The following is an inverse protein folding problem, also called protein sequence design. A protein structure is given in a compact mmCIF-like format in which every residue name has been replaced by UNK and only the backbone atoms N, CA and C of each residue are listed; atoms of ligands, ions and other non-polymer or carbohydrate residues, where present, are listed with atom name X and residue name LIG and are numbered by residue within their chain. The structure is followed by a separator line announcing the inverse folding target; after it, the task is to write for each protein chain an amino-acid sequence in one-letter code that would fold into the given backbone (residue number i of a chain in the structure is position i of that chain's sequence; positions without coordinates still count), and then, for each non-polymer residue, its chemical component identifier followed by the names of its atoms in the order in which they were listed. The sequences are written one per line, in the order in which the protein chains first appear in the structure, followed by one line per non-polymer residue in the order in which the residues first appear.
data_IF_823274449250
#
_entry.id   IF_823274449250
#
_cell.length_a   1.000
_cell.length_b   1.000
_cell.length_c   1.000
_cell.angle_alpha   90.00
_cell.angle_beta   90.00
_cell.angle_gamma   90.00
#
_symmetry.space_group_name_H-M   'P 1'
#
loop_
_entity.id
_entity.type
_entity.pdbx_description
1 polymer ?
#
# COMPACT_ATOMS: atom_id res chain seq x y z
N UNK A 1 9.88 10.89 8.05
CA UNK A 1 10.28 9.44 7.45
C UNK A 1 9.82 8.56 6.08
N UNK A 2 9.96 8.04 5.47
CA UNK A 2 9.20 7.15 4.63
C UNK A 2 9.85 6.02 5.22
N UNK A 3 8.86 4.84 5.93
CA UNK A 3 8.47 3.60 6.16
C UNK A 3 8.18 2.66 4.65
N UNK A 4 9.06 1.85 4.53
CA UNK A 4 9.45 0.85 3.26
C UNK A 4 9.63 -0.40 4.03
N UNK A 5 8.37 -1.49 3.37
CA UNK A 5 8.19 -2.73 3.50
C UNK A 5 8.94 -3.78 2.91
N UNK A 6 9.90 -4.42 2.95
CA UNK A 6 11.01 -5.43 2.29
C UNK A 6 10.71 -6.35 3.07
N UNK A 7 10.08 -7.16 1.82
CA UNK A 7 9.75 -8.69 2.14
C UNK A 7 10.50 -9.51 0.87
N UNK A 8 10.24 -11.15 0.83
CA UNK A 8 10.39 -11.78 -0.39
C UNK A 8 10.47 -13.08 0.01
N UNK A 9 10.25 -14.31 -1.00
CA UNK A 9 9.99 -15.53 -0.64
C UNK A 9 11.75 -16.16 -0.12
N UNK A 10 11.62 -17.12 0.53
CA UNK A 10 13.04 -17.63 1.15
C UNK A 10 13.78 -17.74 -0.33
N UNK A 11 15.00 -17.58 -0.70
CA UNK A 11 16.02 -17.96 -1.43
C UNK A 11 16.02 -16.36 -2.64
N UNK A 12 14.85 -16.00 -2.42
CA UNK A 12 14.73 -14.70 -3.81
C UNK A 12 15.80 -13.78 -3.75
N UNK A 13 16.52 -13.45 -2.69
CA UNK A 13 17.90 -13.32 -2.51
C UNK A 13 17.64 -11.65 -1.47
N UNK A 14 16.59 -11.25 -0.72
CA UNK A 14 16.03 -10.14 -0.28
C UNK A 14 16.93 -9.32 0.66
N UNK A 15 18.04 -9.85 1.22
CA UNK A 15 19.46 -9.27 1.47
C UNK A 15 20.29 -8.46 0.68
N UNK A 16 20.30 -9.64 -0.67
CA UNK A 16 20.79 -8.29 -1.90
C UNK A 16 20.43 -6.82 -1.68
N UNK A 17 18.90 -6.95 -1.86
CA UNK A 17 18.30 -5.85 -2.12
C UNK A 17 18.46 -5.01 -0.64
N UNK A 18 17.93 -5.48 0.62
CA UNK A 18 18.26 -4.87 2.05
C UNK A 18 19.50 -4.28 1.83
N UNK A 19 20.95 -4.70 1.84
CA UNK A 19 22.33 -4.12 1.54
C UNK A 19 22.74 -3.25 0.67
N UNK A 20 21.63 -3.57 -0.47
CA UNK A 20 22.02 -1.88 -1.89
C UNK A 20 21.37 -0.81 -1.04
N UNK A 21 19.91 -1.39 -0.97
CA UNK A 21 19.14 0.02 -0.12
C UNK A 21 20.11 0.73 1.23
N UNK A 22 20.72 -0.09 1.95
CA UNK A 22 21.79 0.39 3.05
C UNK A 22 22.97 1.33 2.50
N UNK A 23 23.63 0.60 1.73
CA UNK A 23 24.62 1.72 1.07
C UNK A 23 24.12 3.17 0.53
N UNK A 24 22.87 3.32 0.24
CA UNK A 24 22.63 4.25 -0.63
C UNK A 24 22.15 4.76 1.06
N UNK A 25 21.95 4.50 1.87
CA UNK A 25 21.53 5.42 3.16
C UNK A 25 20.52 4.71 3.65
N UNK A 26 19.39 4.14 3.50
CA UNK A 26 18.53 3.43 4.14
C UNK A 26 18.69 3.01 5.64
N UNK A 27 17.59 3.40 6.64
CA UNK A 27 17.96 2.64 7.66
C UNK A 27 17.32 1.43 7.79
N UNK A 28 17.97 0.51 8.07
CA UNK A 28 17.24 -0.90 8.00
C UNK A 28 17.06 -1.20 9.60
N UNK A 29 15.78 -1.67 9.66
CA UNK A 29 15.08 -2.58 10.19
C UNK A 29 14.79 -3.79 10.16
N UNK A 30 15.62 -4.92 10.75
CA UNK A 30 15.56 -6.57 10.45
C UNK A 30 14.53 -7.07 11.50
N UNK A 31 13.45 -7.51 10.58
CA UNK A 31 12.71 -8.22 12.35
C UNK A 31 13.02 -9.41 12.69
N UNK A 32 13.71 -10.29 12.11
CA UNK A 32 14.51 -11.44 12.59
C UNK A 32 15.46 -11.29 13.45
N UNK A 33 16.53 -9.97 13.61
CA UNK A 33 17.41 -9.46 13.75
C UNK A 33 16.92 -9.37 15.29
N UNK A 34 15.56 -8.28 15.58
CA UNK A 34 15.16 -8.09 16.71
C UNK A 34 14.58 -8.79 17.40
N UNK A 35 13.84 -10.12 16.59
CA UNK A 35 12.61 -10.97 17.04
C UNK A 35 14.20 -12.25 18.36
N UNK A 36 15.66 -11.96 17.39
CA UNK A 36 17.04 -12.81 18.40
C UNK A 36 17.04 -11.38 19.54
N UNK A 37 17.12 -10.36 19.16
CA UNK A 37 17.69 -9.32 20.22
C UNK A 37 17.08 -9.58 21.66
N UNK A 38 15.50 -9.41 21.55
CA UNK A 38 15.00 -9.20 22.70
C UNK A 38 14.32 -10.33 23.47
N UNK A 39 15.40 -11.26 23.07
CA UNK A 39 15.24 -12.50 23.87
C UNK A 39 17.12 -13.23 24.14
N UNK A 40 17.94 -12.31 24.24
CA UNK A 40 19.68 -12.21 24.39
C UNK A 40 19.48 -12.55 25.67
N UNK A 41 20.49 -12.93 26.39
CA UNK A 41 20.70 -13.51 27.91
C UNK A 41 20.86 -12.13 28.31
N UNK A 42 20.29 -12.21 29.79
CA UNK A 42 20.06 -10.68 30.44
C UNK A 42 18.63 -10.20 30.16
N UNK A 43 18.12 -10.21 28.78
CA UNK A 43 17.03 -9.45 28.81
C UNK A 43 15.45 -9.91 29.76
N UNK A 44 14.44 -8.75 29.52
CA UNK A 44 13.28 -9.56 30.11
C UNK A 44 12.53 -10.30 29.21
N UNK A 45 12.44 -10.40 27.88
CA UNK A 45 12.28 -11.39 27.19
C UNK A 45 12.51 -12.55 27.02
N UNK A 46 13.67 -13.15 27.08
CA UNK A 46 14.59 -14.02 27.36
C UNK A 46 13.43 -14.42 28.99
N UNK A 47 13.89 -14.42 30.12
CA UNK A 47 13.55 -14.41 31.91
C UNK A 47 11.74 -14.80 31.57
N UNK A 48 11.00 -14.01 30.45
CA UNK A 48 9.27 -14.18 29.97
C UNK A 48 9.33 -15.82 29.31
N UNK A 49 10.18 -15.64 28.54
CA UNK A 49 10.18 -17.16 27.52
C UNK A 49 10.63 -18.51 28.58
N UNK A 50 11.62 -18.53 29.15
CA UNK A 50 11.98 -19.12 30.33
C UNK A 50 10.66 -19.83 31.50
N UNK A 51 10.24 -18.51 31.86
CA UNK A 51 8.87 -18.39 32.67
C UNK A 51 8.14 -19.33 32.41
N UNK A 52 7.29 -19.00 31.02
CA UNK A 52 6.40 -19.84 29.83
C UNK A 52 6.77 -21.08 29.59
N UNK A 53 8.05 -21.25 29.48
CA UNK A 53 8.53 -22.19 28.74
C UNK A 53 9.40 -23.82 29.32
N UNK A 54 9.77 -23.41 30.52
CA UNK A 54 11.16 -24.16 31.32
C UNK A 54 12.59 -23.58 30.77
N UNK A 55 13.33 -24.09 31.85
CA UNK A 55 14.98 -23.49 32.06
C UNK A 55 15.52 -24.92 30.75
N UNK A 56 14.62 -25.65 29.94
CA UNK A 56 15.34 -26.28 29.48
C UNK A 56 15.26 -25.57 27.80
N UNK A 57 14.89 -24.69 27.64
CA UNK A 57 15.06 -24.18 26.75
C UNK A 57 16.16 -22.87 26.41
N UNK A 58 17.08 -23.07 27.83
CA UNK A 58 18.27 -22.49 27.28
C UNK A 58 19.21 -23.27 27.41
N UNK A 59 20.53 -22.82 26.76
CA UNK A 59 21.71 -23.71 26.40
C UNK A 59 22.30 -23.84 27.64
N UNK A 60 23.71 -24.17 27.68
CA UNK A 60 24.84 -24.43 29.18
C UNK A 60 25.42 -22.74 29.19
N UNK A 61 25.22 -21.80 28.38
CA UNK A 61 25.60 -20.63 28.25
C UNK A 61 24.38 -19.51 29.19
N UNK A 62 23.26 -20.21 29.06
CA UNK A 62 22.55 -19.27 29.26
C UNK A 62 21.86 -18.83 28.19
N UNK A 63 21.84 -18.91 26.97
CA UNK A 63 21.63 -18.43 25.93
C UNK A 63 20.53 -19.34 25.40
N UNK A 64 19.82 -18.72 24.69
CA UNK A 64 18.10 -19.34 24.34
C UNK A 64 18.54 -20.73 23.03
N UNK A 65 18.22 -21.75 23.32
CA UNK A 65 18.46 -22.85 22.70
C UNK A 65 16.75 -22.77 21.56
N UNK A 66 16.97 -22.41 20.52
CA UNK A 66 16.49 -22.04 20.08
C UNK A 66 15.77 -23.12 18.95
N UNK A 67 16.28 -24.67 18.80
CA UNK A 67 15.69 -25.59 18.49
C UNK A 67 14.49 -26.57 19.61
N UNK A 68 15.22 -26.52 21.11
CA UNK A 68 14.00 -26.94 22.04
C UNK A 68 12.98 -25.58 22.14
N UNK A 69 13.22 -24.57 21.97
CA UNK A 69 12.12 -23.61 22.37
C UNK A 69 10.90 -23.84 20.64
N UNK A 70 11.26 -24.04 19.58
CA UNK A 70 10.84 -24.17 18.78
C UNK A 70 9.94 -25.61 18.88
N UNK A 71 10.49 -27.32 19.21
CA UNK A 71 10.31 -27.97 19.81
C UNK A 71 8.76 -27.83 20.77
N UNK A 72 8.95 -27.00 21.63
CA UNK A 72 7.67 -26.47 22.43
C UNK A 72 6.41 -25.68 22.08
N UNK A 73 7.17 -24.61 21.30
CA UNK A 73 6.35 -22.94 20.95
C UNK A 73 5.71 -23.70 19.53
N UNK A 74 6.02 -24.81 18.79
CA UNK A 74 5.04 -25.31 17.75
C UNK A 74 4.82 -26.47 17.63
N UNK A 75 4.69 -27.24 19.33
CA UNK A 75 4.14 -28.19 18.90
C UNK A 75 2.30 -28.07 19.15
N UNK A 76 1.90 -27.20 19.57
CA UNK A 76 0.15 -26.77 19.08
C UNK A 76 0.15 -25.26 19.70
N UNK A 77 -0.82 -24.92 19.06
CA UNK A 77 -1.55 -23.45 19.02
C UNK A 77 -1.35 -22.58 19.99
N UNK A 78 -1.99 -22.77 21.45
CA UNK A 78 -1.51 -22.33 22.63
C UNK A 78 -0.41 -22.04 22.50
N UNK A 79 0.65 -22.46 22.54
CA UNK A 79 2.07 -22.70 23.29
C UNK A 79 2.50 -21.68 21.93
N UNK A 80 2.08 -21.93 20.71
CA UNK A 80 2.82 -20.57 19.60
C UNK A 80 1.65 -19.26 20.26
N UNK A 81 0.78 -19.27 20.84
CA UNK A 81 0.13 -18.22 20.74
C UNK A 81 0.90 -17.35 22.08
N UNK A 82 1.56 -18.07 23.09
CA UNK A 82 1.94 -18.05 24.36
C UNK A 82 3.17 -17.17 23.73
N UNK A 83 4.08 -17.87 23.04
CA UNK A 83 5.37 -17.35 22.37
C UNK A 83 5.50 -15.89 21.76
N UNK A 84 4.27 -15.91 20.88
CA UNK A 84 4.11 -14.71 20.36
C UNK A 84 3.81 -13.91 21.14
N UNK A 85 2.85 -13.79 22.00
CA UNK A 85 2.19 -12.77 23.32
C UNK A 85 3.21 -12.15 23.99
N UNK A 86 4.61 -13.73 23.90
CA UNK A 86 6.34 -12.96 24.97
C UNK A 86 6.69 -11.47 23.75
N UNK A 87 6.28 -12.46 22.79
CA UNK A 87 7.45 -11.79 21.48
C UNK A 87 7.35 -10.65 20.92
N UNK A 88 6.35 -10.55 20.53
CA UNK A 88 5.35 -9.68 19.79
C UNK A 88 5.43 -8.36 19.96
N UNK A 89 5.36 -8.31 21.64
CA UNK A 89 5.10 -6.77 21.89
C UNK A 89 6.52 -5.79 22.08
N UNK A 90 7.65 -7.20 22.36
CA UNK A 90 8.95 -6.58 22.24
C UNK A 90 9.74 -6.30 21.48
N UNK A 91 9.32 -7.20 20.18
CA UNK A 91 9.75 -6.90 18.55
C UNK A 91 9.03 -5.28 18.47
N UNK A 92 7.50 -5.30 18.35
CA UNK A 92 7.39 -3.70 18.57
C UNK A 92 8.06 -2.42 19.12
N UNK A 93 8.22 -2.99 19.92
CA UNK A 93 8.68 -1.73 21.08
C UNK A 93 9.84 -1.45 20.30
N UNK A 94 11.02 -2.42 20.56
CA UNK A 94 12.23 -2.49 19.92
C UNK A 94 12.25 -1.91 18.40
N UNK A 95 11.26 -1.82 17.79
CA UNK A 95 10.84 -0.86 16.24
C UNK A 95 10.77 0.02 16.41
N UNK A 96 9.60 0.52 17.41
CA UNK A 96 9.54 1.91 17.64
C UNK A 96 10.70 2.67 18.02
N UNK A 97 11.49 1.82 19.11
CA UNK A 97 12.59 2.62 19.54
C UNK A 97 13.51 2.95 18.34
N UNK A 98 13.80 2.14 17.22
CA UNK A 98 14.64 2.05 16.29
C UNK A 98 14.24 2.99 15.05
N UNK A 99 12.73 3.20 15.32
CA UNK A 99 12.40 4.35 14.17
C UNK A 99 12.46 5.62 14.98
N UNK A 100 12.39 5.84 16.33
CA UNK A 100 12.48 6.84 16.66
C UNK A 100 13.97 7.39 16.55
N UNK A 101 14.30 6.48 17.01
CA UNK A 101 16.60 7.28 16.64
C UNK A 101 16.68 7.46 15.20
N UNK A 102 15.53 6.85 14.19
CA UNK A 102 16.42 7.32 12.90
C UNK A 102 16.03 8.73 12.65
N UNK A 103 16.69 9.29 11.70
CA UNK A 103 16.77 10.97 11.78
C UNK A 103 15.21 11.46 10.79
N UNK A 104 14.79 12.62 10.60
CA UNK A 104 12.85 12.64 10.39
C UNK A 104 13.11 12.62 9.30
N UNK A 105 14.20 12.70 8.31
CA UNK A 105 14.42 12.46 6.54
C UNK A 105 15.00 11.00 6.21
N UNK A 106 15.23 10.14 6.91
CA UNK A 106 15.77 8.74 6.89
C UNK A 106 14.49 8.44 6.04
N UNK A 107 14.50 7.13 5.02
CA UNK A 107 14.03 5.98 4.47
C UNK A 107 14.18 4.63 5.35
N UNK A 108 13.42 4.28 6.00
CA UNK A 108 13.40 2.82 7.08
C UNK A 108 12.85 2.07 6.35
N UNK A 109 13.50 1.33 5.55
CA UNK A 109 13.12 -0.28 5.21
C UNK A 109 13.16 -1.52 6.35
N UNK A 110 12.07 -2.00 6.75
CA UNK A 110 11.81 -2.55 7.43
C UNK A 110 11.86 -4.23 6.59
N UNK A 111 12.83 -5.20 6.88
CA UNK A 111 12.83 -6.29 6.29
C UNK A 111 11.94 -7.63 6.84
N UNK A 112 10.91 -7.92 6.50
CA UNK A 112 9.75 -8.52 7.45
C UNK A 112 9.51 -9.93 6.45
N UNK A 113 10.24 -11.10 7.00
CA UNK A 113 9.91 -11.76 6.05
C UNK A 113 8.28 -12.66 6.25
N UNK A 114 7.49 -12.01 7.24
CA UNK A 114 6.05 -12.54 7.08
C UNK A 114 5.20 -11.53 6.96
N UNK A 115 5.53 -10.54 5.63
CA UNK A 115 4.80 -9.36 5.76
C UNK A 115 3.45 -9.40 5.27
N UNK A 116 3.47 -10.37 3.94
CA UNK A 116 2.33 -10.59 3.36
C UNK A 116 1.25 -11.72 3.75
N UNK A 117 1.97 -12.75 4.48
CA UNK A 117 1.38 -13.87 5.64
C UNK A 117 0.34 -13.15 7.00
N UNK A 118 1.40 -11.88 7.66
CA UNK A 118 0.93 -11.32 8.55
C UNK A 118 -0.44 -10.31 7.91
N UNK A 119 -0.62 -10.00 7.15
CA UNK A 119 -1.49 -8.72 6.43
C UNK A 119 -0.59 -7.31 6.92
N UNK A 120 0.79 -7.24 6.52
CA UNK A 120 1.38 -6.08 7.59
C UNK A 120 1.52 -5.27 6.33
N UNK A 121 1.69 -5.33 4.92
CA UNK A 121 1.55 -4.21 3.79
C UNK A 121 0.98 -2.88 4.30
N UNK A 122 0.03 -2.82 4.49
CA UNK A 122 -0.88 -1.02 4.95
C UNK A 122 -0.44 -0.95 5.77
N UNK A 123 0.37 -0.77 6.60
CA UNK A 123 1.49 -0.41 7.88
C UNK A 123 2.29 0.71 7.24
N UNK A 124 2.77 0.36 5.72
CA UNK A 124 3.91 0.75 4.95
C UNK A 124 3.07 2.00 3.89
N UNK A 125 3.79 2.63 3.51
CA UNK A 125 4.38 3.89 2.24
C UNK A 125 4.35 2.56 1.39
N UNK A 126 4.98 2.16 1.00
CA UNK A 126 5.59 1.55 -0.37
C UNK A 126 5.85 0.31 0.60
N UNK A 127 5.51 -1.11 -0.43
CA UNK A 127 6.17 -2.42 -0.37
C UNK A 127 6.77 -2.90 -1.75
N UNK A 128 8.12 -3.17 -1.35
CA UNK A 128 8.83 -4.10 -2.25
C UNK A 128 9.32 -5.29 -1.70
N UNK A 129 8.81 -6.19 -2.85
CA UNK A 129 9.04 -7.29 -2.87
C UNK A 129 10.18 -7.52 -3.61
N UNK A 130 11.62 -8.71 -3.17
CA UNK A 130 12.13 -9.23 -4.00
C UNK A 130 11.66 -10.89 -4.08
N UNK A 131 11.79 -10.89 -5.59
CA UNK A 131 11.10 -12.52 -5.80
C UNK A 131 12.56 -13.02 -7.20
N UNK A 132 12.09 -14.12 -6.82
CA UNK A 132 13.19 -15.23 -8.13
C UNK A 132 12.53 -16.29 -8.24
N UNK A 133 12.82 -17.10 -9.62
CA UNK A 133 11.42 -17.85 -10.11
C UNK A 133 12.15 -19.34 -9.18
N UNK A 134 11.11 -20.14 -9.26
CA UNK A 134 11.34 -21.18 -8.31
C UNK A 134 12.60 -22.01 -7.82
N UNK A 135 12.95 -22.78 -9.48
CA UNK A 135 14.41 -23.38 -9.38
C UNK A 135 15.64 -22.51 -9.39
N UNK A 136 15.45 -21.29 -9.46
CA UNK A 136 16.85 -20.27 -8.54
C UNK A 136 16.81 -20.14 -7.16
N UNK A 137 15.15 -19.74 -6.74
CA UNK A 137 15.31 -19.93 -5.01
C UNK A 137 16.13 -21.32 -4.73
N UNK A 138 15.32 -22.33 -5.26
CA UNK A 138 15.60 -23.90 -4.60
C UNK A 138 17.28 -24.25 -5.24
N UNK A 139 18.06 -23.82 -6.02
CA UNK A 139 19.10 -23.56 -6.42
C UNK A 139 19.81 -23.04 -5.46
N UNK A 140 20.04 -21.84 -5.00
CA UNK A 140 20.62 -20.87 -4.01
C UNK A 140 20.48 -21.25 -2.85
N UNK A 141 19.18 -22.13 -2.39
CA UNK A 141 19.33 -22.78 -1.13
C UNK A 141 19.88 -23.80 -1.10
N UNK A 142 19.88 -24.66 -1.92
CA UNK A 142 20.41 -25.54 -1.77
C UNK A 142 22.28 -25.53 -2.03
N UNK A 143 22.69 -24.41 -2.57
CA UNK A 143 24.22 -24.34 -3.24
C UNK A 143 24.26 -23.43 -1.73
N UNK A 144 24.11 -22.65 -1.47
CA UNK A 144 24.63 -21.52 -0.57
C UNK A 144 24.27 -21.50 1.29
N UNK A 145 23.11 -23.03 1.20
CA UNK A 145 22.49 -23.04 2.31
C UNK A 145 22.90 -24.66 2.88
N UNK A 146 23.25 -25.56 1.92
CA UNK A 146 23.16 -26.65 2.34
C UNK A 146 21.99 -27.51 2.63
N UNK A 147 20.57 -27.42 2.18
CA UNK A 147 19.58 -27.74 2.39
C UNK A 147 19.13 -28.66 1.18
N UNK A 148 18.29 -29.73 1.75
CA UNK A 148 18.06 -30.88 1.14
C UNK A 148 17.30 -30.60 -0.01
N UNK A 149 17.06 -30.93 -1.21
CA UNK A 149 16.69 -29.69 -2.58
C UNK A 149 14.80 -29.88 -2.40
N UNK A 150 13.91 -31.66 -1.39
CA UNK A 150 12.95 -31.48 -1.12
C UNK A 150 12.13 -30.65 0.07
N UNK A 151 13.19 -30.66 1.15
CA UNK A 151 13.05 -29.16 2.40
C UNK A 151 12.80 -28.04 2.08
N UNK A 152 14.24 -27.81 0.29
CA UNK A 152 14.05 -26.55 -0.15
C UNK A 152 12.70 -25.88 -0.37
N UNK A 153 11.78 -26.99 -1.48
CA UNK A 153 10.96 -26.86 -2.08
C UNK A 153 9.69 -27.20 -1.07
N UNK A 154 9.48 -27.95 0.12
CA UNK A 154 8.53 -27.80 0.97
C UNK A 154 8.64 -26.07 1.61
N UNK A 155 9.40 -26.04 2.20
CA UNK A 155 9.75 -24.68 2.41
C UNK A 155 9.16 -23.46 1.49
N UNK A 156 9.36 -23.53 0.39
CA UNK A 156 9.03 -22.66 -0.47
C UNK A 156 7.21 -22.48 -0.82
N UNK A 157 7.16 -23.35 -0.70
CA UNK A 157 5.48 -24.11 -1.04
C UNK A 157 4.21 -23.64 0.18
N UNK A 158 5.20 -23.76 1.87
CA UNK A 158 4.35 -23.58 2.82
C UNK A 158 4.59 -21.66 2.89
N UNK A 159 5.17 -20.96 2.17
CA UNK A 159 5.10 -19.47 2.10
C UNK A 159 4.17 -19.04 1.15
N UNK A 160 3.86 -17.55 1.76
CA UNK A 160 2.92 -16.81 0.76
C UNK A 160 2.77 -17.18 -0.73
N UNK A 161 2.37 -17.34 -1.75
CA UNK A 161 2.05 -17.57 -3.51
C UNK A 161 2.37 -16.49 -3.83
N UNK A 162 2.86 -16.23 -5.02
CA UNK A 162 3.03 -14.88 -5.85
C UNK A 162 2.01 -13.99 -6.54
N UNK A 163 0.92 -14.76 -5.90
CA UNK A 163 -0.27 -13.95 -6.03
C UNK A 163 -0.59 -13.01 -5.22
N UNK A 164 -0.77 -14.08 -3.99
CA UNK A 164 -0.92 -12.86 -2.96
C UNK A 164 0.13 -11.82 -2.34
N UNK A 165 1.70 -12.26 -2.91
CA UNK A 165 2.78 -11.17 -3.09
C UNK A 165 2.33 -10.40 -3.84
N UNK A 166 2.48 -10.14 -5.49
CA UNK A 166 1.99 -9.40 -6.22
C UNK A 166 0.53 -8.41 -5.72
N UNK A 167 -0.23 -9.09 -5.15
CA UNK A 167 -1.47 -8.42 -4.56
C UNK A 167 -0.55 -6.84 -4.06
N UNK A 168 0.34 -7.19 -2.88
CA UNK A 168 0.44 -6.42 -2.18
C UNK A 168 2.24 -5.38 -2.32
N UNK A 169 2.35 -5.99 -3.65
CA UNK A 169 3.38 -4.93 -3.79
C UNK A 169 3.58 -4.12 -4.42
N UNK A 170 4.02 -2.67 -4.35
CA UNK A 170 3.63 -1.53 -4.83
C UNK A 170 5.26 -1.56 -5.91
N UNK A 171 6.31 -2.15 -5.70
CA UNK A 171 7.38 -2.19 -6.06
C UNK A 171 7.42 -3.63 -6.08
N UNK A 172 8.01 -4.69 -7.32
CA UNK A 172 8.74 -6.19 -7.75
C UNK A 172 9.99 -5.71 -8.17
N UNK A 173 10.79 -6.05 -7.52
CA UNK A 173 12.13 -6.39 -7.97
C UNK A 173 12.43 -8.07 -8.37
N UNK A 174 12.90 -8.09 -9.80
CA UNK A 174 13.27 -9.43 -10.34
C UNK A 174 14.61 -9.61 -10.21
N UNK A 175 14.99 -10.57 -8.99
CA UNK A 175 16.22 -11.24 -9.01
C UNK A 175 16.12 -12.65 -9.29
N UNK A 176 15.86 -13.00 -10.24
CA UNK A 176 16.39 -14.16 -11.46
C UNK A 176 17.60 -14.13 -11.92
N UNK A 177 18.05 -13.03 -12.51
CA UNK A 177 18.83 -12.91 -13.38
C UNK A 177 19.95 -12.73 -12.97
N UNK A 178 21.31 -12.44 -13.64
CA UNK A 178 22.55 -11.66 -12.64
C UNK A 178 22.23 -10.86 -12.20
N UNK A 179 23.06 -10.33 -10.81
CA UNK A 179 22.43 -9.50 -9.95
C UNK A 179 22.98 -8.30 -10.39
N UNK A 180 24.21 -8.16 -10.39
CA UNK A 180 24.00 -6.41 -11.53
C UNK A 180 22.70 -5.75 -12.26
N UNK A 181 21.79 -6.76 -12.57
CA UNK A 181 20.34 -5.78 -13.18
C UNK A 181 20.09 -6.06 -11.71
N UNK A 182 19.82 -6.33 -10.49
CA UNK A 182 18.32 -6.59 -9.22
C UNK A 182 19.29 -4.87 -8.82
N UNK A 183 20.09 -4.88 -9.01
CA UNK A 183 21.32 -4.01 -8.24
C UNK A 183 20.92 -2.88 -8.70
N UNK A 184 20.61 -2.76 -10.00
CA UNK A 184 20.63 -1.25 -11.04
C UNK A 184 18.74 -1.20 -11.11
N UNK A 185 18.49 -2.23 -10.67
CA UNK A 185 16.97 -1.85 -10.25
C UNK A 185 16.41 -1.04 -8.90
N UNK A 186 17.55 -1.56 -7.80
CA UNK A 186 17.20 -1.05 -6.77
C UNK A 186 18.12 0.28 -6.69
N UNK A 187 19.08 0.66 -7.13
CA UNK A 187 19.50 2.07 -7.94
C UNK A 187 18.90 3.07 -8.33
N UNK A 188 18.30 2.69 -9.08
CA UNK A 188 16.79 3.37 -9.57
C UNK A 188 15.14 3.60 -8.86
N UNK A 189 15.28 2.34 -7.84
CA UNK A 189 14.33 2.53 -7.00
C UNK A 189 14.55 3.95 -5.79
N UNK A 190 15.66 3.54 -5.50
CA UNK A 190 15.96 4.94 -4.58
C UNK A 190 16.10 6.05 -4.94
N UNK A 191 16.72 6.84 -6.35
CA UNK A 191 16.86 7.73 -6.66
C UNK A 191 15.54 8.07 -7.23
N UNK A 192 14.77 7.22 -7.79
CA UNK A 192 13.42 8.15 -8.87
C UNK A 192 12.43 7.86 -8.03
N UNK A 193 12.34 7.18 -6.76
CA UNK A 193 10.97 6.98 -6.40
C UNK A 193 11.12 7.32 -4.66
N UNK A 194 11.94 6.59 -3.84
CA UNK A 194 12.03 6.43 -2.45
C UNK A 194 12.81 7.75 -1.99
N UNK A 195 13.48 8.32 -2.64
CA UNK A 195 13.92 10.15 -2.04
C UNK A 195 12.92 11.16 -2.83
N UNK A 196 12.32 10.87 -3.50
CA UNK A 196 11.42 11.94 -3.95
C UNK A 196 10.03 11.61 -3.11
N UNK A 197 9.71 10.41 -2.72
CA UNK A 197 8.73 10.49 -1.99
C UNK A 197 8.77 10.27 -0.42
N UNK A 198 10.17 10.52 0.19
CA UNK A 198 10.48 10.65 1.59
C UNK A 198 10.30 11.86 1.73
N UNK A 199 10.97 13.04 0.40
CA UNK A 199 10.56 14.28 0.77
C UNK A 199 8.89 14.89 0.59
N UNK A 200 8.18 14.13 -0.23
CA UNK A 200 7.20 14.28 -0.29
C UNK A 200 5.90 13.68 1.17
N UNK A 201 6.02 12.86 1.66
CA UNK A 201 5.70 12.95 2.62
C UNK A 201 6.16 13.30 3.98
N UNK A 202 7.18 13.72 3.98
CA UNK A 202 8.18 14.45 5.26
C UNK A 202 7.62 15.86 4.95
N UNK A 203 7.36 16.71 3.90
CA UNK A 203 7.19 18.09 3.55
C UNK A 203 5.85 17.96 2.96
N UNK A 204 4.65 17.43 3.50
CA UNK A 204 3.58 16.95 3.14
C UNK A 204 3.05 17.39 1.63
N UNK A 205 3.96 17.52 1.13
CA UNK A 205 3.84 18.02 -0.78
C UNK A 205 3.05 17.48 -1.28
N UNK A 206 2.05 17.63 -2.11
CA UNK A 206 1.31 17.45 -3.73
C UNK A 206 2.54 16.61 -4.59
N UNK A 207 2.11 15.66 -5.61
CA UNK A 207 2.80 15.70 -6.81
C UNK A 207 2.75 16.86 -7.41
N UNK A 208 3.59 16.97 -8.40
CA UNK A 208 3.22 18.17 -9.28
C UNK A 208 1.72 18.02 -10.23
N UNK A 209 1.67 18.94 -10.66
CA UNK A 209 0.34 18.97 -11.72
C UNK A 209 1.17 19.08 -13.17
N UNK A 210 0.80 17.78 -13.35
CA UNK A 210 0.71 16.98 -14.74
C UNK A 210 -0.89 17.53 -16.08
N UNK A 211 -0.21 17.40 -17.64
CA UNK A 211 -0.79 17.51 -18.54
C UNK A 211 -1.94 15.82 -18.40
N UNK A 212 -3.07 15.76 -19.22
CA UNK A 212 -3.77 15.00 -19.37
C UNK A 212 -3.26 13.85 -20.07
N UNK A 213 -2.82 12.88 -19.91
CA UNK A 213 -2.29 11.62 -20.67
C UNK A 213 -3.18 10.21 -20.52
N UNK A 214 -3.93 10.11 -21.30
CA UNK A 214 -5.35 9.12 -21.91
C UNK A 214 -4.45 8.41 -21.93
N UNK A 215 -4.50 6.94 -21.12
CA UNK A 215 -3.74 5.75 -21.50
C UNK A 215 -4.86 4.67 -21.73
N UNK A 216 -4.40 3.44 -22.28
CA UNK A 216 -5.43 2.04 -22.28
C UNK A 216 -5.82 1.47 -20.56
N UNK A 217 -6.86 0.82 -20.59
CA UNK A 217 -7.28 0.73 -19.45
C UNK A 217 -6.35 -0.61 -18.90
N UNK A 218 -5.19 -0.15 -17.71
CA UNK A 218 -4.85 -1.15 -17.41
C UNK A 218 -5.05 -2.48 -16.22
N UNK A 219 -5.15 -3.58 -16.50
CA UNK A 219 -5.96 -4.48 -15.79
C UNK A 219 -5.31 -4.62 -14.26
N UNK A 220 -4.34 -4.09 -14.26
CA UNK A 220 -3.62 -3.91 -12.32
C UNK A 220 -4.03 -3.02 -11.89
N UNK A 221 -4.97 -2.00 -12.15
CA UNK A 221 -5.55 -0.34 -11.63
C UNK A 221 -6.29 -0.70 -10.24
N UNK A 222 -7.20 -2.17 -10.49
CA UNK A 222 -8.02 -2.53 -9.36
C UNK A 222 -7.22 -2.65 -8.23
N UNK A 223 -5.86 -3.77 -8.17
CA UNK A 223 -5.18 -4.03 -7.58
C UNK A 223 -4.42 -3.42 -6.97
N UNK A 224 -3.54 -1.66 -7.62
CA UNK A 224 -3.58 -0.85 -7.25
C UNK A 224 -4.22 0.06 -6.48
N UNK A 225 -5.11 -0.20 -6.73
CA UNK A 225 -6.11 0.94 -5.80
C UNK A 225 -6.65 0.20 -4.62
N UNK A 226 -6.55 -1.25 -4.76
CA UNK A 226 -6.93 -2.00 -2.95
C UNK A 226 -5.71 -1.47 -2.01
N UNK A 227 -4.72 -1.88 -2.77
CA UNK A 227 -3.36 -1.02 -1.84
C UNK A 227 -3.52 -0.35 -1.19
N UNK A 228 -3.73 0.95 -2.58
CA UNK A 228 -4.05 2.43 -1.16
C UNK A 228 -5.18 2.31 -0.75
N UNK A 229 -6.40 1.46 -0.87
CA UNK A 229 -7.61 1.49 0.16
C UNK A 229 -7.03 1.30 1.45
N UNK A 230 -5.73 -0.13 1.36
CA UNK A 230 -5.73 -0.57 2.86
C UNK A 230 -5.40 0.27 3.57
N UNK A 231 -3.97 1.06 2.74
CA UNK A 231 -3.62 1.97 3.55
C UNK A 231 -4.42 3.33 4.63
N UNK A 232 -5.20 3.35 3.66
CA UNK A 232 -6.03 4.50 3.98
C UNK A 232 -7.40 4.01 5.19
N UNK A 233 -7.96 2.95 4.71
CA UNK A 233 -8.83 1.97 6.15
C UNK A 233 -7.80 2.04 7.30
N UNK A 234 -6.36 1.54 7.02
CA UNK A 234 -5.39 1.33 8.32
C UNK A 234 -5.47 2.87 8.89
N UNK A 235 -5.23 3.91 8.20
CA UNK A 235 -5.49 5.50 8.89
C UNK A 235 -6.06 5.81 9.38
N UNK A 236 -7.59 5.72 8.61
CA UNK A 236 -8.68 5.83 8.94
C UNK A 236 -9.47 5.48 10.32
N UNK A 237 -8.84 4.27 10.52
CA UNK A 237 -9.56 3.30 11.48
C UNK A 237 -11.30 3.32 11.13
N UNK A 238 -11.31 3.48 12.92
CA UNK A 238 -13.01 2.95 13.07
C UNK A 238 -13.88 4.13 12.53
N UNK A 239 -13.20 4.96 12.24
CA UNK A 239 -14.12 7.00 11.71
C UNK A 239 -14.23 6.63 10.36
N UNK A 240 -13.71 5.47 9.54
CA UNK A 240 -14.57 5.48 8.03
C UNK A 240 -15.29 4.27 8.07
N UNK A 241 -16.44 4.77 7.41
CA UNK A 241 -17.76 4.04 6.58
C UNK A 241 -17.18 2.89 6.05
N UNK A 242 -16.76 3.75 4.75
CA UNK A 242 -16.56 2.86 3.63
C UNK A 242 -15.24 3.73 2.53
N UNK A 243 -14.66 2.52 1.94
CA UNK A 243 -13.44 3.32 0.95
C UNK A 243 -13.23 2.72 -0.43
N UNK A 244 -13.56 3.39 -1.12
CA UNK A 244 -13.94 2.59 -2.58
C UNK A 244 -12.85 3.18 -3.47
N UNK A 245 -12.63 2.21 -4.56
CA UNK A 245 -12.03 2.85 -6.02
C UNK A 245 -13.11 3.51 -7.07
N UNK A 246 -13.05 4.73 -7.16
CA UNK A 246 -13.67 5.41 -7.77
C UNK A 246 -13.51 6.01 -9.54
N UNK A 247 -14.04 6.92 -10.26
CA UNK A 247 -13.11 7.08 -11.41
C UNK A 247 -13.38 6.39 -12.35
N UNK A 248 -12.44 6.90 -13.65
CA UNK A 248 -12.41 5.99 -14.88
C UNK A 248 -11.35 4.58 -15.05
N UNK A 249 -10.13 5.02 -14.08
CA UNK A 249 -9.63 3.91 -13.56
C UNK A 249 -10.66 2.89 -12.66
N UNK A 250 -11.75 2.63 -12.32
CA UNK A 250 -12.49 1.34 -11.61
C UNK A 250 -12.79 1.31 -12.78
N UNK A 251 -13.21 1.56 -13.87
CA UNK A 251 -14.40 0.94 -14.99
C UNK A 251 -13.36 0.06 -16.09
N UNK A 252 -13.90 -1.41 -16.37
CA UNK A 252 -12.92 -2.19 -16.77
C UNK A 252 -13.07 -1.25 -18.65
N UNK A 253 -12.29 -1.78 -18.72
CA UNK A 253 -11.90 -1.32 -20.10
C UNK A 253 -11.84 -0.18 -20.74
N UNK A 254 -12.44 0.90 -19.83
CA UNK A 254 -12.60 2.09 -19.76
C UNK A 254 -10.84 3.25 -19.97
N UNK A 255 -10.54 3.57 -21.29
CA UNK A 255 -8.85 4.37 -21.26
C UNK A 255 -9.22 5.84 -20.20
N UNK A 256 -7.86 5.93 -19.21
CA UNK A 256 -7.98 6.97 -18.63
C UNK A 256 -6.76 7.75 -17.80
N UNK A 257 -6.52 8.62 -17.48
CA UNK A 257 -5.60 9.14 -16.93
C UNK A 257 -4.96 8.29 -16.23
N UNK A 258 -3.87 7.76 -15.84
CA UNK A 258 -3.57 6.91 -15.13
C UNK A 258 -3.24 7.51 -13.57
N UNK A 259 -3.91 7.56 -13.18
CA UNK A 259 -4.45 8.51 -11.89
C UNK A 259 -5.54 7.77 -11.23
N UNK A 260 -5.53 6.97 -9.79
CA UNK A 260 -6.47 6.42 -9.08
C UNK A 260 -7.19 7.59 -8.48
N UNK A 261 -8.64 7.34 -8.66
CA UNK A 261 -9.40 8.32 -7.64
C UNK A 261 -9.58 7.30 -6.56
N UNK A 262 -9.75 7.62 -5.45
CA UNK A 262 -10.25 7.09 -4.21
C UNK A 262 -11.32 7.90 -3.88
N UNK A 263 -12.66 6.92 -3.01
CA UNK A 263 -13.60 7.75 -2.04
C UNK A 263 -13.49 7.56 -0.56
N UNK A 264 -13.36 8.02 0.59
CA UNK A 264 -13.10 7.65 1.57
C UNK A 264 -14.98 8.40 2.35
N UNK A 265 -15.72 7.39 3.12
CA UNK A 265 -16.66 8.09 3.14
C UNK A 265 -16.91 8.09 4.50
N UNK A 266 -16.99 9.43 5.12
CA UNK A 266 -16.87 9.38 6.84
C UNK A 266 -17.99 9.63 7.29
N UNK A 267 -18.84 10.43 8.55
CA UNK A 267 -19.85 10.51 9.38
C UNK A 267 -20.00 11.75 9.36
N UNK A 268 -18.94 12.94 9.03
CA UNK A 268 -19.55 14.17 8.86
C UNK A 268 -17.83 15.11 8.55
N UNK A 269 -17.95 16.27 7.87
CA UNK A 269 -16.88 16.99 7.47
C UNK A 269 -15.72 17.11 8.47
N UNK A 270 -16.34 16.76 9.54
CA UNK A 270 -15.02 17.50 11.21
C UNK A 270 -14.31 16.13 11.24
N UNK A 271 -15.32 14.90 11.27
CA UNK A 271 -14.73 13.61 10.61
C UNK A 271 -13.36 13.58 9.78
N UNK A 272 -13.66 14.26 8.47
CA UNK A 272 -12.50 14.33 7.64
C UNK A 272 -11.16 15.20 7.89
N UNK A 273 -12.02 16.13 8.72
CA UNK A 273 -10.95 16.98 9.10
C UNK A 273 -9.42 16.64 10.32
N UNK A 274 -10.37 16.10 11.17
CA UNK A 274 -10.26 15.35 12.55
C UNK A 274 -8.95 13.96 11.90
N UNK A 275 -9.23 13.15 10.97
CA UNK A 275 -8.74 12.21 9.73
C UNK A 275 -7.34 13.19 9.01
N UNK A 276 -7.00 14.23 8.76
CA UNK A 276 -6.43 14.57 7.82
C UNK A 276 -4.99 14.47 7.99
N UNK A 277 -4.54 14.95 9.58
CA UNK A 277 -3.42 14.15 9.66
C UNK A 277 -2.78 12.73 9.48
N UNK A 278 -3.56 11.99 10.16
CA UNK A 278 -3.25 10.23 9.73
C UNK A 278 -3.06 10.12 8.46
N UNK A 279 -4.25 10.53 7.65
CA UNK A 279 -4.42 10.12 6.28
C UNK A 279 -3.05 10.67 5.44
N UNK A 280 -2.36 12.23 5.69
CA UNK A 280 -1.06 12.96 5.53
C UNK A 280 0.05 12.36 5.87
N UNK A 281 0.30 11.39 7.17
CA UNK A 281 1.39 10.72 7.61
C UNK A 281 0.96 9.21 7.29
N UNK A 282 0.02 8.47 6.40
CA UNK A 282 -0.11 7.30 5.98
C UNK A 282 0.54 7.95 4.45
N UNK A 283 1.09 8.99 3.74
CA UNK A 283 1.19 9.41 2.32
C UNK A 283 0.76 9.88 1.72
N UNK A 284 -0.56 10.57 2.11
CA UNK A 284 -1.79 10.97 1.25
C UNK A 284 -1.93 12.48 2.04
N UNK A 285 -1.06 13.78 1.38
CA UNK A 285 -0.84 15.15 2.03
C UNK A 285 -2.57 15.51 1.35
N UNK A 286 -3.14 16.52 2.63
CA UNK A 286 -4.11 17.12 2.37
C UNK A 286 -3.90 18.06 1.54
N UNK A 287 -4.56 18.19 0.08
CA UNK A 287 -4.52 19.42 -0.46
C UNK A 287 -5.56 20.70 0.10
N UNK A 288 -4.83 21.64 0.31
CA UNK A 288 -5.36 23.03 0.88
C UNK A 288 -5.79 23.73 -0.21
N UNK A 289 -7.01 24.19 0.08
CA UNK A 289 -7.89 25.02 -0.62
C UNK A 289 -9.59 24.66 -0.13
N UNK A 290 -10.47 25.16 -0.42
CA UNK A 290 -12.18 25.16 -0.60
C UNK A 290 -12.60 23.78 -1.78
N UNK A 291 -12.64 22.82 -1.62
CA UNK A 291 -12.99 21.68 -2.35
C UNK A 291 -14.29 21.33 -2.47
N UNK A 292 -15.22 21.24 -3.51
CA UNK A 292 -16.51 21.06 -3.80
C UNK A 292 -16.56 19.76 -4.69
N UNK A 293 -18.07 19.57 -4.33
CA UNK A 293 -18.55 19.37 -5.73
C UNK A 293 -19.57 19.52 -5.94
N UNK A 294 -20.08 19.68 -7.56
CA UNK A 294 -21.17 20.36 -8.04
C UNK A 294 -22.39 19.61 -8.09
N UNK A 295 -23.63 20.07 -7.16
CA UNK A 295 -24.87 19.52 -7.08
C UNK A 295 -25.83 19.37 -8.40
N UNK A 296 -26.74 18.37 -8.42
CA UNK A 296 -27.27 18.09 -9.54
C UNK A 296 -28.42 18.93 -10.56
N UNK A 297 -28.95 19.87 -8.96
CA UNK A 297 -29.47 20.93 -9.00
C UNK A 297 -29.44 22.41 -9.37
N UNK A 298 -29.78 22.96 -9.98
CA UNK A 298 -29.50 24.27 -10.48
C UNK A 298 -29.65 25.34 -9.73
N UNK A 299 -28.51 26.57 -9.25
CA UNK A 299 -28.75 27.37 -8.31
C UNK A 299 -28.39 26.68 -6.94
N UNK A 300 -28.16 24.83 -6.45
CA UNK A 300 -28.26 24.79 -4.96
C UNK A 300 -26.63 24.93 -4.69
N UNK A 301 -26.74 25.25 -3.23
CA UNK A 301 -24.96 25.32 -2.95
C UNK A 301 -24.17 24.56 -2.75
N UNK A 302 -22.64 24.28 -3.40
CA UNK A 302 -21.97 23.51 -3.51
C UNK A 302 -21.88 22.68 -2.48
N UNK A 303 -21.76 21.59 -2.97
CA UNK A 303 -21.30 20.39 -1.51
C UNK A 303 -19.57 20.04 -1.32
N UNK A 304 -19.86 20.54 -0.13
CA UNK A 304 -17.78 20.57 0.69
C UNK A 304 -17.92 19.21 1.01
N UNK A 305 -16.49 18.82 0.68
CA UNK A 305 -15.80 18.00 0.91
C UNK A 305 -14.22 18.16 1.35
N UNK A 306 -13.16 16.92 1.36
CA UNK A 306 -11.79 17.27 1.71
C UNK A 306 -10.80 16.46 0.36
N UNK A 307 -10.08 17.16 -0.19
CA UNK A 307 -8.91 16.29 -1.02
C UNK A 307 -7.78 16.20 -0.62
N UNK A 308 -7.53 14.70 -0.57
CA UNK A 308 -6.01 14.23 -0.65
C UNK A 308 -5.24 13.82 -1.77
N UNK A 309 -4.16 13.99 -1.37
CA UNK A 309 -3.07 13.09 -2.95
C UNK A 309 -2.17 12.64 -2.50
N UNK A 310 -2.15 11.30 -3.20
CA UNK A 310 -0.45 10.58 -2.99
C UNK A 310 0.55 11.22 -3.03
N UNK A 311 1.72 10.60 -1.81
CA UNK A 311 3.03 11.30 -2.19
C UNK A 311 3.97 10.74 -3.33
N UNK A 312 3.58 9.42 -3.70
CA UNK A 312 4.13 8.91 -4.01
C UNK A 312 4.31 9.63 -5.94
N UNK A 313 6.15 9.65 -6.44
CA UNK A 313 5.45 10.05 -7.89
C UNK A 313 5.70 9.13 -8.88
N UNK A 314 5.55 7.86 -8.54
CA UNK A 314 5.66 7.08 -9.54
C UNK A 314 4.20 6.50 -9.31
N UNK A 315 3.10 6.43 -8.21
CA UNK A 315 1.82 6.34 -8.38
C UNK A 315 0.39 7.20 -8.13
N UNK A 316 0.62 8.10 -8.85
CA UNK A 316 -0.69 8.66 -8.95
C UNK A 316 -1.73 8.39 -8.24
N UNK A 317 -2.40 9.16 -6.95
CA UNK A 317 -3.64 9.16 -6.80
C UNK A 317 -4.43 10.17 -5.93
N UNK A 318 -5.62 10.30 -6.22
CA UNK A 318 -6.40 11.31 -5.72
C UNK A 318 -7.20 10.46 -4.68
N UNK A 319 -7.62 10.94 -3.09
CA UNK A 319 -8.39 10.72 -2.19
C UNK A 319 -9.59 11.79 -1.91
N UNK A 320 -10.57 11.54 -2.46
CA UNK A 320 -12.12 12.78 -2.04
C UNK A 320 -12.32 11.91 -0.57
N UNK A 321 -12.65 12.97 0.47
CA UNK A 321 -13.12 12.44 1.77
C UNK A 321 -14.30 13.24 1.62
N UNK A 322 -15.78 12.65 1.68
CA UNK A 322 -16.70 12.88 1.92
C UNK A 322 -18.00 12.11 2.58
N UNK A 323 -19.27 12.91 3.31
CA UNK A 323 -20.03 12.86 4.11
C UNK A 323 -21.24 12.44 4.05
N UNK A 324 -21.98 11.40 3.86
CA UNK A 324 -23.14 11.02 4.57
C UNK A 324 -24.69 12.45 4.34
N UNK A 325 -23.91 13.73 4.76
CA UNK A 325 -24.65 15.16 4.98
C UNK A 325 -24.89 15.39 3.47
N UNK A 326 -24.15 14.62 2.64
CA UNK A 326 -24.45 15.28 0.98
C UNK A 326 -24.64 14.05 0.18
N UNK A 327 -25.87 14.52 -1.41
CA UNK A 327 -25.45 13.29 -2.20
C UNK A 327 -23.88 13.15 -2.63
N UNK A 328 -23.15 14.04 -2.89
CA UNK A 328 -22.09 13.69 -3.43
C UNK A 328 -21.39 12.08 -3.00
N UNK A 329 -21.16 11.92 -2.22
CA UNK A 329 -20.89 10.40 -1.73
C UNK A 329 -20.55 8.98 -2.51
N UNK A 330 -22.19 9.19 -2.51
CA UNK A 330 -23.47 8.40 -3.62
C UNK A 330 -23.20 8.42 -4.92
N UNK A 331 -23.56 9.73 -5.33
CA UNK A 331 -23.61 9.94 -6.86
C UNK A 331 -21.98 9.80 -7.36
N UNK A 332 -21.20 9.94 -6.42
CA UNK A 332 -19.79 9.27 -7.19
C UNK A 332 -19.51 7.78 -7.69
N UNK A 333 -20.46 7.06 -6.57
CA UNK A 333 -20.20 5.52 -6.85
C UNK A 333 -21.45 5.31 -7.92
N UNK A 334 -22.56 5.94 -7.84
CA UNK A 334 -23.43 5.92 -8.82
C UNK A 334 -22.89 5.91 -10.26
N UNK A 335 -22.08 6.72 -10.24
CA UNK A 335 -21.38 7.25 -11.91
C UNK A 335 -20.52 5.93 -12.08
N UNK A 336 -20.38 5.39 -11.49
CA UNK A 336 -18.99 4.20 -11.56
C UNK A 336 -19.70 3.13 -12.38
N UNK A 337 -20.97 2.71 -11.35
CA UNK A 337 -21.58 1.46 -11.50
C UNK A 337 -22.47 1.29 -12.58
N UNK A 338 -22.98 2.78 -12.75
CA UNK A 338 -23.89 2.92 -14.00
C UNK A 338 -23.04 2.72 -15.26
N UNK A 339 -21.88 3.12 -15.33
CA UNK A 339 -20.81 3.36 -16.84
C UNK A 339 -20.20 2.18 -17.07
N UNK A 340 -19.84 1.06 -15.75
CA UNK A 340 -19.75 -0.26 -15.75
C UNK A 340 -21.10 -1.28 -16.73
N UNK A 341 -22.36 -0.52 -16.16
CA UNK A 341 -23.62 -1.21 -16.65
C UNK A 341 -24.26 -0.81 -18.39
N UNK A 342 -23.43 0.23 -18.53
CA UNK A 342 -23.72 0.69 -20.03
C UNK A 342 -22.73 0.86 -21.24
N UNK A 343 -22.19 0.12 -21.34
CA UNK A 343 -20.90 -0.55 -22.56
C UNK A 343 -20.94 0.93 -23.36
N UNK A 344 -22.16 1.27 -24.20
CA UNK A 344 -22.33 2.70 -25.23
C UNK A 344 -21.67 3.97 -24.38
N UNK A 345 -22.47 3.89 -23.17
CA UNK A 345 -22.08 4.97 -21.70
C UNK A 345 -20.77 4.91 -21.90
N UNK A 346 -19.93 4.02 -21.21
CA UNK A 346 -18.62 3.81 -21.45
C UNK A 346 -17.50 4.32 -22.71
N UNK A 347 -18.22 3.80 -23.63
CA UNK A 347 -17.31 4.18 -25.37
C UNK A 347 -17.75 5.63 -25.38
N UNK A 348 -18.63 6.16 -25.52
CA UNK A 348 -19.05 7.92 -25.92
C UNK A 348 -18.28 8.72 -24.47
N UNK A 349 -17.71 8.35 -23.43
CA UNK A 349 -17.12 8.86 -22.51
C UNK A 349 -15.77 8.62 -23.05
N UNK A 350 -15.37 7.69 -23.01
CA UNK A 350 -13.96 7.23 -23.07
C UNK A 350 -13.38 8.11 -24.71
N UNK A 351 -14.53 8.18 -25.75
CA UNK A 351 -14.45 9.49 -27.22
C UNK A 351 -14.34 10.87 -26.68
N UNK A 352 -14.74 11.14 -25.77
CA UNK A 352 -15.22 12.41 -25.04
C UNK A 352 -13.63 12.93 -24.42
N UNK A 353 -12.99 12.13 -23.76
CA UNK A 353 -11.82 12.16 -22.85
C UNK A 353 -10.62 12.07 -23.70
N UNK A 354 -10.62 11.27 -25.10
CA UNK A 354 -9.76 11.05 -26.00
C UNK A 354 -9.83 12.68 -26.37
N UNK A 355 -10.83 13.57 -27.01
CA UNK A 355 -11.15 14.40 -28.24
C UNK A 355 -10.19 15.78 -27.09
N UNK A 356 -10.65 16.02 -25.82
CA UNK A 356 -10.66 17.04 -24.65
C UNK A 356 -9.11 16.64 -24.35
N UNK A 357 -8.13 15.16 -23.90
CA UNK A 357 -7.33 15.25 -24.01
C UNK A 357 -6.02 16.03 -24.59
N UNK A 358 -6.30 15.25 -26.04
CA UNK A 358 -5.41 16.01 -27.59
C UNK A 358 -5.52 17.44 -27.39
N UNK A 359 -7.04 18.03 -27.28
CA UNK A 359 -7.28 19.49 -27.08
C UNK A 359 -6.09 20.53 -26.06
N UNK A 360 -6.04 19.51 -25.11
CA UNK A 360 -5.09 20.19 -23.96
C UNK A 360 -3.87 19.43 -23.73
N UNK A 361 -3.46 19.04 -24.35
CA UNK A 361 -2.06 18.19 -24.74
C UNK A 361 -1.48 19.27 -24.25
N UNK A 362 -1.52 20.52 -24.46
CA UNK A 362 -0.09 21.37 -24.01
C UNK A 362 -0.01 22.18 -22.95
N UNK A 363 -1.08 22.39 -22.02
CA UNK A 363 -1.99 22.84 -21.48
C UNK A 363 -0.59 23.34 -20.26
N UNK A 364 -0.11 22.51 -19.73
CA UNK A 364 0.76 21.89 -18.19
C UNK A 364 -0.31 21.51 -16.85
N UNK A 365 -1.89 21.96 -17.29
CA UNK A 365 -2.64 21.21 -16.50
C UNK A 365 -3.88 20.25 -16.86
N UNK A 366 -4.87 20.33 -15.29
CA UNK A 366 -5.75 19.57 -16.07
C UNK A 366 -7.37 20.57 -15.91
N UNK A 367 -7.30 21.78 -15.63
CA UNK A 367 -8.29 22.68 -15.00
C UNK A 367 -9.33 22.86 -16.19
N UNK A 368 -8.96 23.09 -17.42
CA UNK A 368 -9.63 23.03 -18.35
C UNK A 368 -9.98 21.85 -19.32
N UNK A 369 -9.55 20.98 -18.96
CA UNK A 369 -9.90 19.13 -19.63
C UNK A 369 -10.73 19.00 -18.54
N UNK A 370 -10.49 19.45 -17.48
CA UNK A 370 -11.83 19.17 -16.61
C UNK A 370 -13.10 19.83 -16.50
N UNK A 371 -12.80 21.02 -16.49
CA UNK A 371 -14.29 22.07 -16.66
C UNK A 371 -14.67 22.03 -18.06
N UNK A 372 -14.28 21.29 -19.42
CA UNK A 372 -14.86 21.37 -20.55
C UNK A 372 -15.70 19.85 -20.30
N UNK A 373 -15.67 18.96 -19.71
CA UNK A 373 -15.76 17.84 -19.28
C UNK A 373 -16.84 17.43 -18.52
N UNK A 374 -17.31 18.72 -17.26
CA UNK A 374 -17.76 18.57 -16.67
C UNK A 374 -19.40 18.60 -17.17
N UNK A 375 -19.83 19.60 -18.59
CA UNK A 375 -21.06 19.21 -18.70
C UNK A 375 -21.81 17.73 -19.24
N UNK A 376 -21.00 17.15 -19.86
CA UNK A 376 -21.09 15.67 -20.09
C UNK A 376 -21.47 14.60 -18.80
N UNK A 377 -20.47 15.24 -17.78
CA UNK A 377 -20.56 14.58 -16.78
C UNK A 377 -22.40 14.80 -15.60
N UNK A 378 -22.12 15.59 -15.94
CA UNK A 378 -23.45 16.45 -15.22
C UNK A 378 -24.97 15.72 -15.63
N UNK A 379 -25.23 16.12 -17.27
CA UNK A 379 -26.20 15.06 -17.83
C UNK A 379 -26.14 13.79 -17.66
N UNK A 380 -24.63 13.18 -17.87
CA UNK A 380 -25.01 11.59 -16.90
C UNK A 380 -25.47 11.27 -15.84
N UNK A 381 -25.34 12.08 -14.98
CA UNK A 381 -25.86 12.30 -13.46
C UNK A 381 -27.22 12.05 -13.63
N UNK A 382 -27.71 12.81 -14.31
CA UNK A 382 -29.50 12.58 -14.82
C UNK A 382 -29.36 11.16 -14.97
N UNK A 383 -28.95 10.72 -15.87
CA UNK A 383 -29.23 9.27 -16.74
C UNK A 383 -29.00 8.29 -15.82
N UNK A 384 -27.60 8.14 -14.96
CA UNK A 384 -27.33 7.70 -13.75
C UNK A 384 -28.23 7.25 -12.71
N UNK A 385 -29.15 8.28 -12.56
CA UNK A 385 -30.18 8.46 -11.15
C UNK A 385 -31.39 7.36 -11.86
N UNK A 386 -31.56 8.35 -12.79
CA UNK A 386 -32.86 7.35 -13.55
C UNK A 386 -32.49 6.17 -13.45
N UNK A 387 -31.55 5.62 -13.88
CA UNK A 387 -31.02 3.95 -13.89
C UNK A 387 -31.53 3.52 -12.54
N UNK A 388 -30.91 4.22 -11.28
CA UNK A 388 -30.74 3.69 -10.19
C UNK A 388 -32.11 3.42 -9.73
N UNK A 389 -32.85 4.23 -9.89
CA UNK A 389 -34.50 4.42 -9.81
C UNK A 389 -34.91 2.92 -10.49
N UNK A 390 -34.61 2.87 -11.37
CA UNK A 390 -35.12 1.73 -12.47
C UNK A 390 -34.57 0.61 -11.78
N UNK A 391 -33.52 0.41 -11.52
CA UNK A 391 -32.89 -1.43 -11.27
C UNK A 391 -32.71 -1.31 -9.46
N UNK A 392 -33.38 -0.45 -8.55
CA UNK A 392 -33.07 -0.15 -7.31
C UNK A 392 -31.58 -0.01 -6.40
N UNK A 393 -30.88 0.42 -7.39
CA UNK A 393 -29.60 0.33 -7.28
C UNK A 393 -29.48 1.11 -6.02
N UNK A 394 -28.63 0.14 -4.99
CA UNK A 394 -27.95 0.81 -3.85
C UNK A 394 -26.83 0.64 -3.83
N UNK A 395 -25.33 1.49 -3.47
CA UNK A 395 -24.05 1.64 -3.23
C UNK A 395 -23.92 0.07 -2.10
#
# INVERSE_FOLDING_TARGET
MLRVGLTGGIGAGKSTAATRLAEHGAVLVDSDRIAREVVEPGTPGLAAVVAAFGEDVLAEDGSLNRPALAAKAFADEESRKRLNGIVHPLVGARTAELMAEAAPDAVVVHDIPLLVEGNLAPAYHLVVIVDAPMEVRVRRLVEARGMAEDDARARIRAQASDAQRRAVADVWLDNGGAQDIVLADVDALWADRLVPFEANVRLRRPRPPMSPVISPYDTTWPMQAERQLARLRQAAGDRLLRADHLGSTSVPGLPAKDVLDLQLTVPSLADADALAGAISDAGFPLLEGEWVDDPQEDGAAPWPKRVHVGADPKRAVNVHVRSPETPSWRLALLFRDWIRAHPAERDAYAELKQQLARKHAADGTIERYADEKQGWVNAAFTRAEAWAAQTSWTP
#
